data_IF_501774224320
#
_entry.id   IF_501774224320
#
_cell.length_a   1.000
_cell.length_b   1.000
_cell.length_c   1.000
_cell.angle_alpha   90.00
_cell.angle_beta   90.00
_cell.angle_gamma   90.00
#
_symmetry.space_group_name_H-M   'P 1'
#
loop_
_entity.id
_entity.type
_entity.pdbx_description
1 polymer ?
#
# COMPACT_ATOMS: atom_id res chain seq x y z
N UNK A 1 3.54 1.87 -18.89
CA UNK A 1 4.83 1.77 -18.44
C UNK A 1 4.25 1.29 -16.43
N UNK A 2 4.84 0.34 -16.01
CA UNK A 2 4.08 -0.30 -14.78
C UNK A 2 4.32 1.01 -13.73
N UNK A 3 3.20 0.56 -13.12
CA UNK A 3 2.93 1.98 -12.13
C UNK A 3 4.35 2.06 -10.79
N UNK A 4 5.22 2.21 -11.24
CA UNK A 4 6.50 1.51 -9.81
C UNK A 4 5.85 1.86 -8.62
N UNK A 5 4.64 2.69 -7.80
CA UNK A 5 4.21 2.55 -6.76
C UNK A 5 3.28 1.01 -7.01
N UNK A 6 2.98 0.33 -7.80
CA UNK A 6 2.18 -0.22 -7.33
C UNK A 6 3.13 -1.63 -7.89
N UNK A 7 4.17 -1.86 -8.05
CA UNK A 7 5.09 -2.99 -8.20
C UNK A 7 5.92 -3.19 -6.42
N UNK A 8 6.05 -1.93 -5.92
CA UNK A 8 7.06 -1.76 -4.43
C UNK A 8 5.68 -1.82 -3.33
N UNK A 9 4.19 -1.57 -3.88
CA UNK A 9 3.34 -1.55 -2.70
C UNK A 9 2.94 -3.66 -2.70
N UNK A 10 3.35 -4.17 -4.39
CA UNK A 10 2.85 -5.81 -4.03
C UNK A 10 3.81 -6.51 -3.60
N UNK A 11 5.32 -5.83 -3.63
CA UNK A 11 6.43 -6.42 -3.17
C UNK A 11 6.78 -6.22 -1.37
N UNK A 12 6.38 -5.04 -0.98
CA UNK A 12 5.93 -4.62 0.06
C UNK A 12 4.71 -6.05 0.93
N UNK A 13 3.97 -6.21 0.67
CA UNK A 13 2.75 -6.66 0.95
C UNK A 13 3.06 -8.54 0.92
N UNK A 14 3.80 -8.77 0.18
CA UNK A 14 4.11 -10.11 -0.32
C UNK A 14 5.27 -10.60 0.49
N UNK A 15 6.72 -9.86 1.00
CA UNK A 15 7.66 -10.25 1.14
C UNK A 15 7.77 -10.12 3.11
N UNK A 16 7.07 -8.99 3.42
CA UNK A 16 6.48 -8.46 4.67
C UNK A 16 5.39 -9.42 5.47
N UNK A 17 5.70 -10.24 6.00
CA UNK A 17 4.66 -10.38 7.34
C UNK A 17 4.01 -9.16 8.30
N UNK A 18 3.23 -9.80 8.92
CA UNK A 18 2.44 -8.23 9.55
C UNK A 18 2.95 -7.77 10.31
N UNK A 19 3.53 -8.05 10.99
CA UNK A 19 4.81 -7.86 12.44
C UNK A 19 5.78 -6.63 11.91
N UNK A 20 6.57 -7.46 10.56
CA UNK A 20 7.06 -6.24 9.79
C UNK A 20 6.99 -5.66 9.28
N UNK A 21 5.66 -4.98 8.46
CA UNK A 21 4.87 -4.09 8.03
C UNK A 21 4.33 -3.31 9.01
N UNK A 22 4.28 -3.69 10.26
CA UNK A 22 3.94 -2.94 11.48
C UNK A 22 5.23 -2.08 11.99
N UNK A 23 6.11 -2.48 11.88
CA UNK A 23 7.63 -1.91 12.01
C UNK A 23 7.46 -0.57 10.74
N UNK A 24 8.09 -1.46 9.56
CA UNK A 24 7.57 -0.48 8.29
C UNK A 24 7.10 0.76 8.78
N UNK A 25 5.40 0.52 8.66
CA UNK A 25 4.50 1.50 8.82
C UNK A 25 5.43 2.73 10.55
N UNK A 26 5.53 1.93 11.71
CA UNK A 26 5.81 2.33 12.64
C UNK A 26 7.01 3.39 12.38
N UNK A 27 8.18 2.90 11.61
CA UNK A 27 9.11 3.89 11.28
C UNK A 27 9.19 4.95 10.83
N UNK A 28 8.35 4.89 9.31
CA UNK A 28 7.73 6.11 8.52
C UNK A 28 6.88 7.16 9.46
N UNK A 29 6.10 7.05 10.14
CA UNK A 29 5.54 7.65 11.20
C UNK A 29 6.80 8.61 12.09
N UNK A 30 7.25 7.52 12.82
CA UNK A 30 8.38 8.18 13.46
C UNK A 30 9.31 9.15 12.56
N UNK A 31 9.60 8.73 11.40
CA UNK A 31 10.87 9.57 10.51
C UNK A 31 9.80 10.88 9.87
N UNK A 32 8.84 10.86 10.30
CA UNK A 32 8.05 11.54 9.16
C UNK A 32 8.78 13.10 9.38
N UNK A 33 8.74 14.11 8.18
CA UNK A 33 9.74 15.15 8.20
C UNK A 33 8.76 16.38 8.61
N UNK A 34 7.31 16.06 9.11
CA UNK A 34 6.13 17.15 9.29
C UNK A 34 4.93 16.17 9.84
N UNK A 35 4.25 16.86 10.45
CA UNK A 35 2.82 16.17 11.25
C UNK A 35 2.18 16.10 10.26
N UNK A 36 2.24 17.17 8.67
CA UNK A 36 1.36 16.45 7.76
C UNK A 36 1.40 15.34 6.75
N UNK A 37 2.69 14.62 7.07
CA UNK A 37 3.53 13.61 6.45
C UNK A 37 3.28 12.63 7.35
N UNK A 38 2.98 12.82 8.59
CA UNK A 38 2.92 12.23 9.98
C UNK A 38 1.46 11.08 9.83
N UNK A 39 0.27 12.12 9.72
CA UNK A 39 -1.04 11.89 9.39
C UNK A 39 -1.19 11.10 8.05
N UNK A 40 -0.65 11.28 7.15
CA UNK A 40 -0.46 10.64 6.00
C UNK A 40 0.12 9.52 6.41
N UNK A 41 1.29 9.06 6.37
CA UNK A 41 1.78 8.02 7.00
C UNK A 41 1.01 7.24 8.08
N UNK A 42 -0.09 7.52 8.68
CA UNK A 42 -0.71 6.89 9.51
C UNK A 42 -1.84 6.34 9.06
N UNK A 43 -2.39 7.30 8.24
CA UNK A 43 -3.85 7.15 7.55
C UNK A 43 -3.40 5.66 6.42
N UNK A 44 -2.37 5.86 5.63
CA UNK A 44 -1.88 4.93 4.57
C UNK A 44 -1.04 3.40 5.40
N UNK A 45 -0.43 3.60 6.31
CA UNK A 45 -0.45 2.49 7.21
C UNK A 45 -1.67 1.70 7.59
N UNK A 46 -2.63 2.18 8.37
CA UNK A 46 -3.73 1.90 8.74
C UNK A 46 -4.39 0.87 7.26
N UNK A 47 -4.64 1.36 5.74
CA UNK A 47 -5.04 0.97 5.19
C UNK A 47 -4.38 -0.22 4.97
N UNK A 48 -3.02 -0.29 4.69
CA UNK A 48 -1.75 -1.22 3.95
C UNK A 48 -2.04 -2.73 5.04
N UNK A 49 -2.04 -2.19 6.47
CA UNK A 49 -1.96 -3.54 7.52
C UNK A 49 -3.58 -4.08 7.45
N UNK A 50 -4.52 -3.12 6.61
CA UNK A 50 -6.02 -3.77 6.73
C UNK A 50 -6.12 -4.51 5.68
N UNK A 51 -5.38 -4.35 4.53
CA UNK A 51 -4.73 -4.87 3.80
C UNK A 51 -4.39 -5.84 4.03
N UNK A 52 -3.41 -6.20 4.14
CA UNK A 52 -2.32 -7.56 4.85
C UNK A 52 -3.03 -8.80 5.47
N UNK A 53 -4.06 -8.09 6.24
CA UNK A 53 -4.56 -8.87 7.67
C UNK A 53 -6.03 -9.79 6.31
N UNK A 54 -6.55 -8.91 5.28
CA UNK A 54 -7.53 -9.56 4.71
C UNK A 54 -6.72 -10.65 3.60
N UNK A 55 -5.29 -9.77 3.00
CA UNK A 55 -4.66 -11.08 1.84
C UNK A 55 -4.03 -12.34 2.87
N UNK A 56 -4.34 -12.27 4.27
CA UNK A 56 -3.23 -13.40 5.31
C UNK A 56 -4.68 -14.25 5.55
N UNK A 57 -5.96 -14.00 5.43
CA UNK A 57 -7.07 -14.50 5.98
C UNK A 57 -7.68 -15.47 4.58
N UNK A 58 -6.93 -15.17 3.77
CA UNK A 58 -7.33 -15.98 1.88
C UNK A 58 -6.97 -17.48 2.36
N UNK A 59 -8.14 -18.03 1.58
CA UNK A 59 -7.21 -19.72 1.52
C UNK A 59 -6.21 -20.09 0.98
N UNK A 60 -5.86 -19.15 0.01
CA UNK A 60 -4.62 -19.10 -0.76
C UNK A 60 -4.34 -17.58 -0.76
N UNK A 61 -2.74 -16.93 -0.87
CA UNK A 61 -2.51 -15.91 -0.97
C UNK A 61 -2.34 -15.88 -2.45
N UNK A 62 -2.44 -14.62 -2.92
CA UNK A 62 -2.27 -13.95 -4.23
C UNK A 62 -0.76 -13.92 -4.89
N UNK A 63 -1.20 -14.57 -6.08
CA UNK A 63 0.33 -14.16 -6.81
C UNK A 63 1.20 -12.77 -6.69
N UNK A 64 2.11 -12.42 -6.53
CA UNK A 64 2.98 -10.80 -6.73
C UNK A 64 2.56 -10.04 -7.49
N UNK A 65 1.92 -10.83 -8.77
CA UNK A 65 1.80 -10.16 -10.35
C UNK A 65 0.92 -9.76 -10.05
N UNK A 66 -0.44 -10.55 -9.58
CA UNK A 66 -2.12 -10.53 -9.65
C UNK A 66 -2.09 -9.37 -8.81
N UNK A 67 -1.56 -9.27 -7.33
CA UNK A 67 -1.39 -8.01 -6.59
C UNK A 67 -0.56 -6.93 -7.34
N UNK A 68 0.13 -6.95 -7.86
CA UNK A 68 0.19 -5.58 -8.88
C UNK A 68 -0.58 -5.19 -9.54
N UNK A 69 -0.97 -5.80 -10.54
CA UNK A 69 -1.93 -6.00 -11.62
C UNK A 69 -3.05 -4.92 -10.78
N UNK A 70 -3.65 -5.73 -9.86
CA UNK A 70 -5.04 -4.60 -9.03
C UNK A 70 -4.53 -4.10 -8.19
N UNK A 71 -3.13 -3.34 -7.71
CA UNK A 71 -3.09 -2.28 -7.50
C UNK A 71 -2.86 -1.08 -8.65
N UNK A 72 -2.08 -1.17 -9.85
CA UNK A 72 -2.20 -0.56 -10.83
C UNK A 72 -3.16 -0.09 -10.86
N UNK A 73 -4.29 -0.96 -11.10
CA UNK A 73 -5.57 -0.30 -11.77
C UNK A 73 -6.18 0.47 -10.65
N UNK A 74 -6.27 0.00 -9.14
CA UNK A 74 -6.80 1.03 -8.27
C UNK A 74 -6.18 2.28 -8.30
N UNK A 75 -4.88 2.32 -8.59
CA UNK A 75 -3.73 3.52 -8.60
C UNK A 75 -4.27 4.31 -9.81
N UNK A 76 -4.57 3.92 -11.37
CA UNK A 76 -4.65 4.60 -11.97
C UNK A 76 -6.31 5.21 -12.10
N UNK A 77 -7.18 3.81 -11.51
CA UNK A 77 -8.36 4.88 -10.65
C UNK A 77 -8.56 5.96 -10.04
N UNK A 78 -7.28 5.97 -9.19
CA UNK A 78 -7.62 7.06 -7.94
C UNK A 78 -6.89 8.43 -9.05
N UNK A 79 -6.12 7.99 -9.93
CA UNK A 79 -5.33 9.85 -10.51
C UNK A 79 -6.09 10.10 -11.00
N UNK A 80 -7.50 9.34 -11.99
CA UNK A 80 -8.55 10.14 -12.85
C UNK A 80 -9.53 10.65 -11.97
N UNK A 81 -9.47 9.98 -10.71
CA UNK A 81 -10.62 10.91 -9.93
C UNK A 81 -9.99 11.85 -9.21
N UNK A 82 -8.61 12.60 -9.50
CA UNK A 82 -7.74 13.70 -9.11
C UNK A 82 -7.91 14.83 -9.72
N UNK A 83 -7.69 14.77 -11.33
CA UNK A 83 -7.98 15.26 -12.16
C UNK A 83 -9.43 15.85 -12.44
N UNK A 84 -10.22 16.78 -12.10
CA UNK A 84 -11.39 17.78 -12.37
C UNK A 84 -11.41 17.64 -13.91
N UNK A 85 -12.15 17.14 -14.87
CA UNK A 85 -12.18 17.41 -16.00
C UNK A 85 -12.62 18.60 -16.16
N UNK A 86 -11.65 20.23 -16.15
CA UNK A 86 -11.69 21.24 -16.23
C UNK A 86 -12.37 21.26 -17.78
#
# INVERSE_FOLDING_TARGET
>A
MPHLMASQMAQLLVDSDLDELQEIVARWIQDAPSDSFRLRYQQFGTHLLQLKRQLMSLPEPPQREDLETALQMMLEFAAQQKEPRG
#
